data_IF_831539002035
#
_entry.id   IF_831539002035
#
_cell.length_a   1.000
_cell.length_b   1.000
_cell.length_c   1.000
_cell.angle_alpha   90.00
_cell.angle_beta   90.00
_cell.angle_gamma   90.00
#
_symmetry.space_group_name_H-M   'P 1'
#
loop_
_entity.id
_entity.type
_entity.pdbx_description
1 polymer ?
#
# COMPACT_ATOMS: atom_id res chain seq x y z
N UNK A 1 -0.67 -1.00 54.89
CA UNK A 1 -0.27 0.31 53.99
C UNK A 1 1.00 0.63 53.13
N UNK A 2 1.38 -0.40 51.89
CA UNK A 2 0.56 0.24 50.31
C UNK A 2 1.79 1.56 51.00
N UNK A 3 2.51 0.98 49.55
CA UNK A 3 2.03 1.25 47.99
C UNK A 3 3.31 0.43 46.82
N UNK A 4 2.84 -0.62 46.19
CA UNK A 4 3.33 -1.29 45.87
C UNK A 4 3.44 0.28 43.90
N UNK A 5 4.72 -0.30 43.21
CA UNK A 5 5.21 1.34 42.60
C UNK A 5 4.77 0.36 41.60
N UNK A 6 3.26 0.35 40.94
CA UNK A 6 3.06 -0.36 39.45
C UNK A 6 3.39 1.23 38.77
N UNK A 7 4.32 0.93 37.92
CA UNK A 7 4.43 1.72 36.57
C UNK A 7 3.24 1.63 36.03
N UNK A 8 2.15 2.04 35.84
CA UNK A 8 0.98 2.03 35.17
C UNK A 8 1.72 2.56 33.70
N UNK A 9 1.53 1.80 32.49
CA UNK A 9 1.43 2.02 30.84
C UNK A 9 0.39 2.95 31.04
N UNK A 10 0.59 3.68 30.72
CA UNK A 10 -0.26 4.85 30.31
C UNK A 10 -0.38 4.31 29.01
N UNK A 11 -1.50 3.80 27.96
CA UNK A 11 -2.04 3.58 26.97
C UNK A 11 -2.13 4.54 26.21
N UNK A 12 -1.65 4.54 24.92
CA UNK A 12 -0.95 5.93 23.50
C UNK A 12 -2.61 6.12 23.41
N UNK A 13 -3.83 7.18 24.07
CA UNK A 13 -4.53 7.65 23.50
C UNK A 13 -4.12 8.84 22.36
N UNK A 14 -3.75 8.33 21.28
CA UNK A 14 -4.18 9.33 20.21
C UNK A 14 -5.36 9.54 19.40
N UNK A 15 -6.12 10.43 20.01
CA UNK A 15 -7.44 11.22 19.11
C UNK A 15 -7.14 11.48 17.97
N UNK A 16 -5.88 11.21 17.63
CA UNK A 16 -5.39 11.97 15.81
C UNK A 16 -5.05 10.64 15.08
N UNK A 17 -6.18 10.35 13.75
CA UNK A 17 -5.58 9.39 13.13
C UNK A 17 -4.13 9.39 13.07
N UNK A 18 -3.84 8.10 12.81
CA UNK A 18 -2.30 7.73 12.47
C UNK A 18 -2.05 8.52 11.12
N UNK A 19 -0.91 8.89 10.86
CA UNK A 19 -0.79 9.21 9.35
C UNK A 19 -1.00 8.87 8.57
N UNK A 20 -1.04 6.70 8.55
CA UNK A 20 -1.83 5.94 7.43
C UNK A 20 -2.68 5.99 7.02
N UNK A 21 -3.51 6.20 8.25
CA UNK A 21 -5.24 6.29 8.22
C UNK A 21 -5.40 7.61 7.57
N UNK A 22 -4.96 8.99 7.99
CA UNK A 22 -5.53 9.92 6.80
C UNK A 22 -4.50 10.36 5.65
N UNK A 23 -3.14 9.51 5.12
CA UNK A 23 -2.91 9.04 3.69
C UNK A 23 -3.76 8.35 3.08
N UNK A 24 -4.11 7.37 3.76
CA UNK A 24 -5.39 6.16 2.96
C UNK A 24 -6.37 6.69 2.65
N UNK A 25 -7.10 7.99 3.79
CA UNK A 25 -8.26 8.70 3.33
C UNK A 25 -8.27 8.94 2.42
N UNK A 26 -7.01 10.18 1.90
CA UNK A 26 -7.09 11.24 1.00
C UNK A 26 -7.03 10.39 -0.52
N UNK A 27 -6.14 9.13 -0.37
CA UNK A 27 -5.75 8.55 -1.49
C UNK A 27 -7.38 7.98 -1.99
N UNK A 28 -7.94 7.02 -0.91
CA UNK A 28 -9.03 6.48 -1.66
C UNK A 28 -10.16 6.89 -2.03
N UNK A 29 -9.99 8.37 -1.70
CA UNK A 29 -11.26 9.53 -2.45
C UNK A 29 -11.27 9.70 -3.63
N UNK A 30 -9.51 9.99 -4.02
CA UNK A 30 -9.08 9.91 -5.28
C UNK A 30 -9.69 8.86 -6.23
N UNK A 31 -8.77 7.71 -5.45
CA UNK A 31 -9.64 6.26 -6.25
C UNK A 31 -10.87 6.51 -6.73
N UNK A 32 -11.96 6.82 -5.91
CA UNK A 32 -13.29 6.71 -5.68
C UNK A 32 -13.62 7.67 -7.15
N UNK A 33 -12.63 8.66 -7.32
CA UNK A 33 -13.11 9.73 -7.94
C UNK A 33 -12.54 9.10 -9.35
N UNK A 34 -11.42 8.77 -9.35
CA UNK A 34 -11.20 8.16 -10.90
C UNK A 34 -11.79 7.17 -11.22
N UNK A 35 -12.19 5.89 -10.37
CA UNK A 35 -12.91 5.11 -11.10
C UNK A 35 -11.66 4.36 -11.82
N UNK A 36 -10.65 4.05 -11.53
CA UNK A 36 -9.59 3.28 -11.99
C UNK A 36 -9.57 2.06 -11.71
N UNK A 37 -10.35 1.36 -10.46
CA UNK A 37 -9.67 0.18 -9.71
C UNK A 37 -11.53 -0.21 -9.61
N UNK A 38 -11.39 -1.51 -9.33
CA UNK A 38 -12.34 -2.19 -8.61
C UNK A 38 -12.52 -2.02 -7.16
N UNK A 39 -14.25 -1.66 -7.30
CA UNK A 39 -14.75 -0.60 -6.25
C UNK A 39 -14.46 -1.42 -4.72
N UNK A 40 -14.18 -2.44 -4.46
CA UNK A 40 -13.88 -3.17 -2.91
C UNK A 40 -12.36 -3.52 -2.93
N UNK A 41 -11.69 -2.88 -3.82
CA UNK A 41 -10.29 -3.06 -4.15
C UNK A 41 -9.26 -1.61 -3.51
N UNK A 42 -10.18 -0.51 -3.99
CA UNK A 42 -9.45 0.83 -3.93
C UNK A 42 -9.19 1.09 -2.35
N UNK A 43 -9.87 0.79 -1.32
CA UNK A 43 -9.13 0.88 0.15
C UNK A 43 -8.18 0.17 0.54
N UNK A 44 -8.00 -0.97 0.31
CA UNK A 44 -6.80 -1.58 0.25
C UNK A 44 -5.92 -1.26 -0.31
N UNK A 45 -5.89 -1.14 -1.47
CA UNK A 45 -4.58 -0.42 -2.52
C UNK A 45 -4.30 1.00 -2.02
N UNK A 46 -5.10 1.88 -1.40
CA UNK A 46 -5.28 3.05 -0.81
C UNK A 46 -4.40 2.62 0.34
N UNK A 47 -4.82 1.78 1.50
CA UNK A 47 -3.64 1.61 2.72
C UNK A 47 -2.12 1.02 2.36
N UNK A 48 -2.33 0.10 1.37
CA UNK A 48 -0.97 -0.22 0.60
C UNK A 48 -0.13 1.25 0.51
N UNK A 49 -0.92 2.00 -0.46
CA UNK A 49 0.10 3.14 -0.76
C UNK A 49 0.55 4.02 0.71
N UNK A 50 -0.34 4.07 1.63
CA UNK A 50 -0.04 4.32 3.16
C UNK A 50 1.58 3.97 3.38
N UNK A 51 0.88 2.76 3.53
CA UNK A 51 1.72 1.97 4.51
C UNK A 51 3.42 2.48 4.18
N UNK A 52 3.46 2.15 2.94
CA UNK A 52 5.04 2.41 2.08
C UNK A 52 5.55 3.58 2.01
N UNK A 53 4.73 4.84 2.27
CA UNK A 53 4.99 6.11 2.12
C UNK A 53 5.04 6.50 3.93
N UNK A 54 4.56 5.52 4.89
CA UNK A 54 5.46 5.82 6.03
C UNK A 54 6.17 5.63 6.62
N UNK A 55 6.86 3.83 5.92
CA UNK A 55 8.04 3.17 6.33
C UNK A 55 9.09 3.91 5.88
N UNK A 56 8.47 4.58 3.92
CA UNK A 56 9.66 5.40 3.75
C UNK A 56 10.12 6.64 4.17
N UNK A 57 9.33 7.31 4.91
CA UNK A 57 9.05 8.76 5.64
C UNK A 57 10.42 8.21 7.01
N UNK A 58 10.06 6.73 7.87
CA UNK A 58 10.78 6.59 8.58
C UNK A 58 12.42 6.59 7.85
N UNK A 59 12.05 5.71 7.20
CA UNK A 59 13.44 5.48 6.65
C UNK A 59 14.51 6.61 6.68
N UNK A 60 13.81 7.92 5.93
CA UNK A 60 14.65 8.89 5.70
C UNK A 60 14.75 9.73 6.71
N UNK A 61 13.56 9.99 7.93
CA UNK A 61 13.82 10.68 8.84
C UNK A 61 14.60 10.11 9.84
N UNK A 62 14.45 8.51 10.27
CA UNK A 62 15.11 7.58 11.12
C UNK A 62 16.45 6.90 10.88
N UNK A 63 15.77 6.06 10.12
CA UNK A 63 16.83 5.03 9.75
C UNK A 63 18.47 5.70 9.25
N UNK A 64 18.43 6.20 7.96
CA UNK A 64 19.39 7.11 7.52
C UNK A 64 20.52 7.86 8.00
N UNK A 65 19.57 9.01 8.99
CA UNK A 65 20.76 9.66 9.76
C UNK A 65 21.13 9.17 10.82
N UNK A 66 20.82 8.47 11.43
CA UNK A 66 21.67 7.39 12.18
C UNK A 66 22.63 6.86 11.68
N UNK A 67 22.76 6.25 10.13
CA UNK A 67 23.76 5.66 10.03
C UNK A 67 24.71 7.10 9.26
N UNK A 68 24.24 8.06 8.89
CA UNK A 68 25.08 9.20 8.44
C UNK A 68 25.68 10.38 9.40
N UNK A 69 25.29 9.67 10.46
CA UNK A 69 25.95 10.32 11.70
C UNK A 69 25.44 12.28 11.21
N UNK A 70 24.78 12.60 10.74
CA UNK A 70 24.23 14.15 10.61
C UNK A 70 23.78 14.50 11.58
N UNK A 71 22.94 14.04 12.86
CA UNK A 71 22.68 14.18 13.84
C UNK A 71 23.83 14.32 15.29
N UNK A 72 25.00 13.58 15.06
CA UNK A 72 26.02 13.51 15.91
C UNK A 72 25.27 12.81 17.15
N UNK A 73 23.73 11.97 16.94
CA UNK A 73 23.53 10.93 17.61
C UNK A 73 23.32 9.95 18.12
N UNK A 74 23.77 9.07 16.98
CA UNK A 74 24.02 7.96 17.05
C UNK A 74 24.80 7.27 18.71
N UNK A 75 24.19 6.81 19.62
CA UNK A 75 25.53 6.38 20.66
C UNK A 75 25.40 5.03 20.11
N UNK A 76 24.36 4.02 19.11
CA UNK A 76 24.65 2.85 18.53
C UNK A 76 25.67 2.38 17.97
N UNK A 77 26.32 1.05 18.00
CA UNK A 77 27.15 0.37 17.55
C UNK A 77 27.26 0.56 16.15
N UNK A 78 27.66 0.51 15.31
CA UNK A 78 27.43 0.78 13.54
C UNK A 78 26.71 -0.20 13.05
N UNK A 79 27.02 -1.76 13.44
CA UNK A 79 26.32 -2.84 13.04
C UNK A 79 25.04 -3.08 13.19
N UNK A 80 24.15 -2.84 14.70
CA UNK A 80 22.88 -2.39 14.83
C UNK A 80 22.49 -1.23 14.26
N UNK A 81 23.01 -0.25 13.87
CA UNK A 81 22.16 0.26 12.75
C UNK A 81 22.58 -0.27 11.04
N UNK A 82 23.35 -1.03 10.99
CA UNK A 82 23.18 -1.66 9.62
C UNK A 82 22.04 -2.58 9.58
N UNK A 83 22.08 -3.33 10.68
CA UNK A 83 21.11 -4.70 11.09
C UNK A 83 19.72 -3.80 11.13
N UNK A 84 19.57 -2.95 11.84
CA UNK A 84 18.65 -1.49 11.44
C UNK A 84 17.87 -0.90 10.15
N UNK A 85 18.73 -0.94 9.61
CA UNK A 85 18.88 -0.30 7.90
C UNK A 85 18.33 -1.46 6.86
N UNK A 86 19.18 -3.06 6.96
CA UNK A 86 18.56 -3.75 6.39
C UNK A 86 17.49 -4.85 6.48
N UNK A 87 16.94 -4.43 8.24
CA UNK A 87 15.37 -4.62 8.07
C UNK A 87 14.24 -3.87 7.87
N UNK A 88 14.65 -2.66 7.93
CA UNK A 88 13.94 -1.73 7.04
C UNK A 88 13.93 -1.61 5.72
N UNK A 89 14.94 -2.05 4.94
CA UNK A 89 14.94 -2.65 3.41
C UNK A 89 14.53 -3.81 3.23
N UNK A 90 14.33 -4.84 3.85
CA UNK A 90 13.54 -5.79 3.88
C UNK A 90 12.20 -5.71 3.88
N UNK A 91 11.24 -5.12 4.97
CA UNK A 91 10.25 -4.41 5.05
C UNK A 91 9.84 -4.02 3.95
N UNK A 92 10.38 -2.69 3.39
CA UNK A 92 10.07 -2.27 1.94
C UNK A 92 9.90 -2.63 0.88
N UNK A 93 10.89 -4.05 0.93
CA UNK A 93 10.62 -4.87 -0.02
C UNK A 93 9.46 -5.89 0.05
N UNK A 94 9.10 -6.32 1.02
CA UNK A 94 7.71 -6.97 1.59
C UNK A 94 6.36 -6.36 1.37
N UNK A 95 6.67 -4.74 1.74
CA UNK A 95 5.10 -3.81 1.07
C UNK A 95 5.14 -3.46 -0.23
N UNK A 96 6.52 -3.34 -1.01
CA UNK A 96 6.02 -3.26 -2.10
C UNK A 96 5.37 -4.68 -2.78
N UNK A 97 5.85 -6.14 -2.60
CA UNK A 97 5.88 -7.01 -3.19
C UNK A 97 4.19 -6.77 -3.20
N UNK A 98 3.71 -7.19 -1.35
CA UNK A 98 2.20 -6.96 -1.17
C UNK A 98 1.53 -5.44 -2.29
N UNK A 99 1.87 -4.75 -2.31
CA UNK A 99 1.07 -3.84 -3.10
C UNK A 99 1.11 -4.05 -4.74
N UNK A 100 2.47 -4.88 -5.30
CA UNK A 100 2.21 -5.52 -6.66
C UNK A 100 1.03 -6.14 -6.78
N UNK A 101 1.09 -7.23 -6.10
CA UNK A 101 0.09 -8.54 -6.05
C UNK A 101 -1.23 -7.59 -5.75
N UNK A 102 -1.41 -7.20 -4.95
CA UNK A 102 -2.93 -6.48 -4.40
C UNK A 102 -3.16 -5.43 -5.74
N UNK A 103 -2.62 -4.56 -6.31
CA UNK A 103 -2.33 -3.57 -7.73
C UNK A 103 -3.26 -4.94 -8.68
N UNK A 104 -2.34 -5.63 -9.26
CA UNK A 104 -2.75 -6.32 -10.62
C UNK A 104 -4.41 -7.13 -9.73
N UNK A 105 -4.73 -7.49 -8.68
CA UNK A 105 -6.12 -8.08 -8.85
C UNK A 105 -6.97 -7.08 -8.97
N UNK A 106 -6.61 -5.82 -8.18
CA UNK A 106 -6.95 -4.32 -8.68
C UNK A 106 -7.88 -4.01 -9.91
N UNK A 107 -6.82 -3.80 -10.85
CA UNK A 107 -7.02 -3.81 -12.34
C UNK A 107 -8.55 -4.85 -12.62
N UNK A 108 -9.03 -3.60 -13.37
CA UNK A 108 -10.57 -3.77 -13.95
C UNK A 108 -10.14 -4.95 -15.05
N UNK A 109 -10.45 -5.95 -15.51
CA UNK A 109 -9.89 -6.58 -16.90
C UNK A 109 -11.06 -6.11 -17.67
N UNK A 110 -10.62 -6.03 -18.87
CA UNK A 110 -11.96 -5.71 -19.74
C UNK A 110 -12.89 -7.20 -20.09
N UNK A 111 -14.05 -6.17 -20.19
CA UNK A 111 -15.30 -7.09 -20.03
C UNK A 111 -15.40 -8.23 -20.92
N UNK A 112 -15.26 -9.79 -21.05
CA UNK A 112 -15.37 -10.54 -22.45
C UNK A 112 -15.39 -9.68 -23.14
N UNK A 113 -14.74 -10.28 -24.47
CA UNK A 113 -15.28 -9.83 -26.04
C UNK A 113 -16.58 -10.70 -25.96
N UNK A 114 -17.79 -10.23 -26.49
CA UNK A 114 -19.15 -10.35 -26.85
C UNK A 114 -18.91 -11.00 -28.25
N UNK A 115 -18.06 -12.82 -27.69
CA UNK A 115 -18.40 -13.94 -29.22
C UNK A 115 -19.11 -13.30 -30.16
N UNK A 116 -19.46 -12.40 -31.24
CA UNK A 116 -20.22 -12.54 -32.40
C UNK A 116 -20.34 -13.62 -32.87
N UNK A 117 -21.60 -14.00 -32.37
CA UNK A 117 -21.47 -15.68 -33.52
C UNK A 117 -21.84 -14.84 -34.65
N UNK A 118 -21.38 -15.19 -35.63
CA UNK A 118 -21.09 -15.79 -37.32
C UNK A 118 -22.72 -15.63 -37.38
N UNK A 119 -23.27 -14.91 -37.79
CA UNK A 119 -24.71 -14.79 -38.75
C UNK A 119 -24.75 -15.72 -39.65
N UNK A 120 -25.05 -17.17 -39.54
CA UNK A 120 -25.00 -17.67 -41.31
C UNK A 120 -25.43 -16.73 -42.22
N UNK A 121 -24.37 -16.55 -42.98
CA UNK A 121 -24.95 -15.96 -44.31
C UNK A 121 -25.45 -17.23 -45.45
N UNK A 122 -26.15 -17.88 -44.88
CA UNK A 122 -26.11 -19.16 -46.28
C UNK A 122 -27.45 -19.26 -46.40
N UNK A 123 -28.22 -18.27 -47.19
CA UNK A 123 -29.39 -18.12 -47.77
C UNK A 123 -30.30 -17.03 -48.31
N UNK A 124 -29.58 -16.68 -49.69
CA UNK A 124 -30.12 -15.93 -50.72
C UNK A 124 -30.09 -16.92 -52.02
N UNK A 125 -31.73 -16.68 -52.19
CA UNK A 125 -31.65 -18.09 -53.74
C UNK A 125 -31.26 -17.15 -54.93
N UNK A 126 -30.32 -18.18 -55.62
CA UNK A 126 -30.69 -18.02 -57.17
C UNK A 126 -31.68 -17.40 -58.04
N UNK A 127 -31.34 -16.21 -58.20
CA UNK A 127 -32.27 -15.97 -59.13
C UNK A 127 -31.85 -16.57 -60.72
N UNK A 128 -32.45 -17.39 -61.56
CA UNK A 128 -32.09 -18.22 -62.81
C UNK A 128 -32.26 -16.63 -63.58
N UNK A 129 -30.86 -16.72 -64.34
CA UNK A 129 -30.78 -16.01 -65.68
C UNK A 129 -30.86 -17.57 -67.36
#
# INVERSE_FOLDING_TARGET
MSTENTRYFKPFDSSVPTEELEITRLIFERLKKERCLKEDERESIAYRIAEIMVAAKDMYTRSLPRLTNVSGESDSPMDDDLLGLQMTFQHLCDLMHEYDSSYLQALRLPPPEKKVEAADISGAPLEDF
#
